data_IF_313120949505
#
_entry.id   IF_313120949505
#
_cell.length_a   1.000
_cell.length_b   1.000
_cell.length_c   1.000
_cell.angle_alpha   90.00
_cell.angle_beta   90.00
_cell.angle_gamma   90.00
#
_symmetry.space_group_name_H-M   'P 1'
#
loop_
_entity.id
_entity.type
_entity.pdbx_description
1 polymer ?
#
# COMPACT_ATOMS: atom_id res chain seq x y z
N UNK A 1 -28.29 -4.20 -37.83
CA UNK A 1 -27.77 -3.62 -36.84
C UNK A 1 -27.04 -4.52 -36.25
N UNK A 2 -25.77 -5.11 -36.37
CA UNK A 2 -25.34 -5.60 -35.21
C UNK A 2 -24.99 -4.73 -33.99
N UNK A 3 -24.79 -4.49 -32.99
CA UNK A 3 -23.90 -4.38 -31.75
C UNK A 3 -22.87 -5.74 -31.69
N UNK A 4 -22.20 -4.45 -31.35
CA UNK A 4 -20.36 -5.14 -31.05
C UNK A 4 -20.40 -4.78 -29.40
N UNK A 5 -19.63 -5.74 -28.78
CA UNK A 5 -19.89 -5.58 -26.94
C UNK A 5 -18.35 -4.50 -27.32
N UNK A 6 -18.37 -3.47 -27.08
CA UNK A 6 -16.98 -2.96 -26.88
C UNK A 6 -16.08 -4.01 -25.26
N UNK A 7 -15.11 -4.78 -26.08
CA UNK A 7 -14.24 -5.03 -25.38
C UNK A 7 -13.14 -4.45 -24.26
N UNK A 8 -13.16 -4.36 -23.03
CA UNK A 8 -12.53 -3.62 -22.19
C UNK A 8 -11.22 -3.89 -23.04
N UNK A 9 -10.53 -3.19 -23.65
CA UNK A 9 -8.99 -3.12 -23.52
C UNK A 9 -7.94 -2.91 -22.55
N UNK A 10 -7.30 -3.76 -22.45
CA UNK A 10 -5.95 -3.83 -21.54
C UNK A 10 -5.71 -2.41 -21.63
N UNK A 11 -4.80 -1.10 -20.78
CA UNK A 11 -4.25 -0.38 -21.30
C UNK A 11 -2.81 -0.47 -20.77
N UNK A 12 -2.10 -1.06 -22.51
CA UNK A 12 -1.18 -1.02 -22.45
C UNK A 12 -0.04 0.02 -21.94
N UNK A 13 0.25 -0.45 -20.66
CA UNK A 13 1.07 0.82 -20.14
C UNK A 13 2.20 -0.30 -20.06
N UNK A 14 3.23 -0.11 -20.42
CA UNK A 14 4.89 -0.85 -19.72
C UNK A 14 5.31 -0.27 -18.63
N UNK A 15 3.93 -1.16 -17.15
CA UNK A 15 4.31 -1.33 -15.93
C UNK A 15 5.76 -1.98 -15.75
N UNK A 16 7.03 -1.67 -15.91
CA UNK A 16 8.13 -1.53 -15.41
C UNK A 16 7.28 -2.30 -13.46
N UNK A 17 7.88 -3.38 -13.28
CA UNK A 17 7.69 -4.21 -11.73
C UNK A 17 7.28 -3.19 -11.50
N UNK A 18 6.39 -2.42 -10.43
CA UNK A 18 6.43 -1.60 -9.51
C UNK A 18 7.45 -2.50 -8.29
N UNK A 19 8.38 -1.67 -7.51
CA UNK A 19 8.95 -2.01 -6.53
C UNK A 19 8.14 -1.80 -5.46
N UNK A 20 8.28 -2.63 -4.46
CA UNK A 20 8.45 -3.06 -3.03
C UNK A 20 8.40 -1.44 -2.16
N UNK A 21 8.27 -0.72 -1.64
CA UNK A 21 8.94 0.27 -0.85
C UNK A 21 8.72 0.17 0.68
N UNK A 22 7.86 -1.24 1.41
CA UNK A 22 7.83 -1.67 2.38
C UNK A 22 7.63 -2.96 2.73
N UNK A 23 8.86 -3.56 2.59
CA UNK A 23 8.99 -4.64 2.61
C UNK A 23 10.18 -6.13 3.74
N UNK A 24 9.42 -7.21 4.00
CA UNK A 24 9.93 -8.38 4.97
C UNK A 24 9.52 -8.18 6.20
N UNK A 25 11.01 -7.13 6.50
CA UNK A 25 11.01 -6.61 8.30
C UNK A 25 11.19 -5.58 8.03
N UNK A 26 9.78 -4.75 7.57
CA UNK A 26 9.56 -3.27 7.14
C UNK A 26 10.86 -2.65 7.42
N UNK A 27 11.32 -2.77 6.42
CA UNK A 27 12.48 -1.99 5.38
C UNK A 27 11.64 -0.86 4.22
N UNK A 28 11.64 -0.06 4.95
CA UNK A 28 10.72 1.51 4.15
C UNK A 28 12.18 1.52 2.89
N UNK A 29 12.05 1.63 1.20
CA UNK A 29 12.29 1.92 0.31
C UNK A 29 11.60 3.16 -0.25
N UNK A 30 11.39 4.49 0.00
CA UNK A 30 10.24 5.40 -0.59
C UNK A 30 10.73 5.01 -1.96
N UNK A 31 9.49 5.41 -2.73
CA UNK A 31 9.53 5.14 -4.29
C UNK A 31 10.59 6.42 -4.63
N UNK A 32 10.85 7.43 -4.29
CA UNK A 32 11.66 8.50 -4.33
C UNK A 32 13.48 8.06 -4.23
N UNK A 33 13.63 6.42 -3.42
CA UNK A 33 14.87 5.81 -2.59
C UNK A 33 15.49 6.25 -1.58
N UNK A 34 14.49 6.87 -0.93
CA UNK A 34 15.04 6.66 0.47
C UNK A 34 15.18 5.98 1.47
N UNK A 35 15.79 5.39 2.08
CA UNK A 35 15.71 3.93 2.78
C UNK A 35 16.31 4.00 4.36
N UNK A 36 14.97 3.51 5.32
CA UNK A 36 15.36 3.65 6.36
C UNK A 36 14.06 2.30 7.43
N UNK A 37 14.32 1.89 8.57
CA UNK A 37 13.56 1.38 8.96
C UNK A 37 12.82 1.56 9.78
N UNK A 38 11.54 1.14 9.29
CA UNK A 38 10.40 1.79 10.06
C UNK A 38 9.76 0.31 11.31
N UNK A 39 10.37 -0.06 11.92
CA UNK A 39 9.94 -1.30 13.19
C UNK A 39 9.18 -1.19 14.17
N UNK A 40 7.69 -0.06 13.82
CA UNK A 40 6.77 0.04 14.55
C UNK A 40 5.99 -0.87 14.07
N UNK A 41 4.91 -1.07 15.45
CA UNK A 41 3.73 -1.70 15.11
C UNK A 41 2.62 -0.96 15.54
N UNK A 42 1.58 -1.40 14.52
CA UNK A 42 0.28 -1.06 14.25
C UNK A 42 -0.43 -0.79 13.37
N UNK A 43 -1.48 -0.36 13.43
CA UNK A 43 -1.87 0.46 11.51
C UNK A 43 -1.54 1.71 11.33
N UNK A 44 -1.09 1.84 10.09
CA UNK A 44 -0.20 3.18 9.44
C UNK A 44 -0.88 3.28 8.12
N UNK A 45 -1.15 4.86 7.82
CA UNK A 45 -1.01 5.10 6.80
C UNK A 45 0.22 5.48 5.39
N UNK A 46 0.17 4.79 4.84
CA UNK A 46 1.55 4.54 4.08
C UNK A 46 1.91 5.64 3.13
N UNK A 47 0.29 6.29 2.36
CA UNK A 47 0.53 7.12 1.41
C UNK A 47 -0.96 7.54 1.02
N UNK A 48 -1.20 8.75 0.62
CA UNK A 48 -2.58 9.05 0.43
C UNK A 48 -2.24 10.05 -0.48
N UNK A 49 -3.48 10.30 -1.33
CA UNK A 49 -3.14 11.55 -2.52
C UNK A 49 -3.84 12.79 -1.69
N UNK A 50 -3.69 13.78 -1.62
CA UNK A 50 -4.33 15.18 -0.79
C UNK A 50 -6.31 15.66 -1.38
N UNK A 51 -6.56 15.01 -2.46
CA UNK A 51 -7.75 14.58 -3.07
C UNK A 51 -8.36 13.47 -2.40
N UNK A 52 -7.63 12.81 -1.55
CA UNK A 52 -8.32 11.39 -0.61
C UNK A 52 -8.97 10.68 -1.74
N UNK A 53 -8.60 10.35 -3.34
CA UNK A 53 -8.99 9.18 -4.59
C UNK A 53 -7.88 8.23 -4.06
N UNK A 54 -6.81 8.65 -3.11
CA UNK A 54 -5.98 6.97 -3.34
C UNK A 54 -5.47 7.30 -2.01
N UNK A 55 -5.76 6.15 -1.12
CA UNK A 55 -5.50 5.47 -0.10
C UNK A 55 -4.68 4.76 -0.04
N UNK A 56 -3.67 4.43 0.67
CA UNK A 56 -2.64 2.90 1.43
C UNK A 56 -2.52 2.69 2.39
N UNK A 57 -2.86 1.76 2.93
CA UNK A 57 -2.97 1.32 4.87
C UNK A 57 -2.05 0.27 5.09
N UNK A 58 -1.59 0.29 5.69
CA UNK A 58 -0.72 -1.06 5.91
C UNK A 58 -0.32 -1.71 7.99
N UNK A 59 -1.13 -2.86 8.45
CA UNK A 59 -0.81 -3.20 9.27
C UNK A 59 0.60 -4.09 9.78
N UNK A 60 1.19 -3.72 10.39
CA UNK A 60 2.15 -3.47 10.98
C UNK A 60 1.87 -4.65 12.44
N UNK A 61 2.58 -5.49 12.45
CA UNK A 61 2.90 -6.58 13.54
C UNK A 61 3.95 -7.14 13.93
N UNK A 62 4.24 -7.41 15.02
CA UNK A 62 5.75 -8.51 15.77
C UNK A 62 5.68 -9.44 14.75
N UNK A 63 6.65 -9.65 14.35
CA UNK A 63 7.42 -10.89 13.51
C UNK A 63 7.04 -12.41 14.58
N UNK A 64 6.10 -13.44 14.25
CA UNK A 64 5.68 -14.27 14.83
C UNK A 64 6.79 -15.23 14.91
N UNK A 65 7.65 -15.34 14.07
CA UNK A 65 8.67 -15.98 13.73
C UNK A 65 10.10 -15.77 14.86
N UNK A 66 9.91 -14.58 15.10
CA UNK A 66 11.24 -14.73 15.75
C UNK A 66 10.72 -13.53 17.17
N UNK A 67 9.88 -14.07 18.11
CA UNK A 67 9.38 -13.11 18.85
C UNK A 67 9.69 -12.53 20.05
N UNK A 68 11.06 -12.37 19.98
CA UNK A 68 11.79 -12.12 21.45
C UNK A 68 12.70 -10.87 20.76
N UNK A 69 12.76 -10.73 19.25
CA UNK A 69 13.24 -9.41 18.60
C UNK A 69 11.88 -8.42 18.47
N UNK A 70 12.13 -7.09 18.63
CA UNK A 70 11.79 -6.26 18.01
C UNK A 70 11.44 -5.89 16.86
N UNK A 71 10.82 -6.55 15.92
CA UNK A 71 11.10 -6.68 14.53
C UNK A 71 9.50 -6.46 14.03
N UNK A 72 8.83 -6.11 13.21
CA UNK A 72 8.00 -5.99 12.71
C UNK A 72 7.86 -6.12 11.08
N UNK A 73 6.39 -6.87 10.78
CA UNK A 73 6.17 -7.38 9.58
C UNK A 73 4.51 -6.68 8.91
N UNK A 74 4.34 -6.50 7.55
CA UNK A 74 3.09 -6.08 7.22
C UNK A 74 2.34 -7.42 7.57
N UNK A 75 1.18 -7.28 7.60
CA UNK A 75 0.31 -8.56 7.80
C UNK A 75 -0.69 -8.32 7.51
N UNK A 76 -1.64 -7.16 7.05
CA UNK A 76 -2.53 -6.54 6.12
C UNK A 76 -1.85 -5.24 5.49
N UNK A 77 -2.73 -5.08 4.22
CA UNK A 77 -2.59 -3.79 3.30
C UNK A 77 -4.46 -3.62 3.09
N UNK A 78 -4.96 -2.11 3.65
CA UNK A 78 -6.24 -1.88 2.71
C UNK A 78 -5.76 -0.70 1.88
N UNK A 79 -6.38 -0.52 0.78
CA UNK A 79 -6.50 0.31 -0.46
C UNK A 79 -8.18 1.09 -0.42
N UNK A 80 -8.03 2.43 -0.57
CA UNK A 80 -9.32 2.83 -1.34
C UNK A 80 -8.44 3.54 -2.78
N UNK A 81 -9.61 2.53 -4.25
CA UNK A 81 -8.81 2.70 -5.45
C UNK A 81 -10.04 3.71 -6.04
N UNK A 82 -9.80 4.47 -5.91
CA UNK A 82 -11.05 6.08 -6.73
C UNK A 82 -12.32 5.30 -6.06
N UNK A 83 -12.52 4.36 -5.20
CA UNK A 83 -14.07 4.45 -4.94
C UNK A 83 -14.50 2.74 -4.36
N UNK A 84 -13.30 1.96 -4.94
CA UNK A 84 -13.45 1.01 -4.38
C UNK A 84 -12.74 0.68 -2.85
N UNK A 85 -12.88 -0.32 -1.84
CA UNK A 85 -11.72 -0.50 -0.97
C UNK A 85 -11.96 -1.97 -1.26
N UNK A 86 -10.34 -2.15 -0.90
CA UNK A 86 -9.39 -3.52 -1.43
C UNK A 86 -9.00 -3.69 0.42
N UNK A 87 -8.68 -4.76 0.60
CA UNK A 87 -8.32 -5.26 1.42
C UNK A 87 -7.51 -6.38 1.34
N UNK A 88 -6.45 -6.92 2.25
CA UNK A 88 -5.75 -7.81 1.82
C UNK A 88 -5.69 -8.59 3.30
N UNK A 89 -5.73 -9.37 3.70
CA UNK A 89 -5.35 -10.13 4.92
C UNK A 89 -4.16 -11.38 5.12
N UNK A 90 -3.19 -11.32 5.45
CA UNK A 90 -2.32 -12.79 5.70
C UNK A 90 -3.41 -13.88 6.78
N UNK A 91 -3.46 -12.97 7.97
CA UNK A 91 -4.29 -13.61 8.89
C UNK A 91 -5.70 -13.26 9.82
N UNK A 92 -6.29 -14.42 10.43
CA UNK A 92 -5.50 -15.93 10.43
C UNK A 92 -5.41 -16.80 9.55
N UNK A 93 -6.37 -16.63 8.40
CA UNK A 93 -6.30 -16.95 7.26
C UNK A 93 -5.82 -15.61 5.81
N UNK A 94 -5.56 -15.86 4.60
CA UNK A 94 -4.72 -15.13 3.90
C UNK A 94 -6.87 -15.02 3.39
N UNK A 95 -7.20 -14.11 2.93
CA UNK A 95 -8.67 -13.23 2.82
C UNK A 95 -8.53 -12.04 1.46
N UNK A 96 -9.21 -11.97 1.02
CA UNK A 96 -9.08 -10.65 0.13
C UNK A 96 -10.45 -10.42 0.10
N UNK A 97 -10.54 -8.78 0.27
CA UNK A 97 -11.80 -8.51 0.11
C UNK A 97 -12.22 -7.08 -1.04
N UNK A 98 -13.41 -7.12 -1.45
CA UNK A 98 -13.41 -5.82 -2.66
C UNK A 98 -14.75 -5.05 -2.09
N UNK A 99 -15.03 -3.96 -1.08
CA UNK A 99 -15.91 -3.43 -0.95
C UNK A 99 -17.10 -4.28 0.37
N UNK A 100 -15.82 -4.82 1.41
CA UNK A 100 -16.62 -5.89 2.53
C UNK A 100 -17.24 -7.22 1.83
N UNK A 101 -17.02 -7.21 0.68
CA UNK A 101 -17.22 -8.72 0.17
C UNK A 101 -16.08 -9.41 -0.07
N UNK A 102 -16.13 -10.63 0.78
CA UNK A 102 -15.49 -11.79 0.49
C UNK A 102 -14.99 -12.28 -0.61
N UNK A 103 -13.77 -12.33 -1.54
CA UNK A 103 -13.68 -12.50 -2.52
C UNK A 103 -11.98 -13.30 -3.28
N UNK A 104 -12.60 -14.35 -4.01
CA UNK A 104 -11.38 -14.91 -4.72
C UNK A 104 -9.79 -13.97 -4.80
N UNK A 105 -8.64 -14.05 -4.25
CA UNK A 105 -7.36 -13.98 -5.06
C UNK A 105 -7.63 -14.01 -6.63
N UNK A 106 -7.17 -13.00 -7.07
CA UNK A 106 -7.33 -12.51 -8.83
C UNK A 106 -6.16 -13.19 -9.22
N UNK A 107 -6.05 -14.27 -10.27
CA UNK A 107 -5.38 -14.81 -10.72
C UNK A 107 -5.01 -14.26 -12.10
N UNK A 108 -5.51 -13.31 -13.50
CA UNK A 108 -5.66 -12.52 -14.09
C UNK A 108 -6.48 -11.18 -13.60
N UNK A 109 -6.27 -10.37 -14.85
CA UNK A 109 -6.86 -9.54 -14.87
C UNK A 109 -8.54 -9.11 -14.33
N UNK A 110 -8.90 -7.70 -13.20
CA UNK A 110 -10.38 -8.19 -13.16
C UNK A 110 -10.55 -6.34 -12.84
N UNK A 111 -11.58 -6.42 -13.55
CA UNK A 111 -11.62 -4.94 -13.31
C UNK A 111 -12.59 -3.89 -12.23
N UNK A 112 -12.34 -3.49 -11.64
CA UNK A 112 -13.11 -2.91 -9.93
C UNK A 112 -14.11 -2.01 -10.20
N UNK A 113 -15.30 -1.82 -9.59
CA UNK A 113 -17.19 -1.26 -9.84
C UNK A 113 -16.47 0.51 -10.29
N UNK A 114 -15.48 0.88 -9.64
CA UNK A 114 -15.11 2.44 -9.75
C UNK A 114 -14.38 2.63 -10.86
N UNK A 115 -13.78 1.34 -11.61
CA UNK A 115 -13.15 2.09 -13.07
C UNK A 115 -11.62 1.23 -12.68
N UNK A 116 -10.85 0.75 -11.50
CA UNK A 116 -9.46 0.66 -11.09
C UNK A 116 -9.51 -0.85 -11.66
N UNK A 117 -8.27 -1.10 -11.77
CA UNK A 117 -8.40 -2.63 -11.97
C UNK A 117 -7.10 -3.39 -10.96
N UNK A 118 -7.31 -4.94 -10.74
CA UNK A 118 -6.43 -5.68 -9.60
C UNK A 118 -5.99 -6.61 -10.73
N UNK A 119 -4.78 -7.27 -10.91
CA UNK A 119 -4.39 -7.83 -11.69
C UNK A 119 -3.49 -9.01 -11.18
N UNK A 120 -3.42 -10.32 -11.07
CA UNK A 120 -2.50 -11.23 -10.38
C UNK A 120 -1.43 -11.81 -11.48
N UNK A 121 -0.40 -11.92 -11.19
CA UNK A 121 0.83 -12.69 -11.72
C UNK A 121 0.81 -14.12 -12.33
N UNK A 122 -0.66 -14.23 -12.20
CA UNK A 122 -1.03 -16.32 -12.24
C UNK A 122 -0.57 -16.69 -11.26
N UNK A 123 0.53 -16.54 -10.42
CA UNK A 123 0.91 -17.52 -8.76
C UNK A 123 0.00 -17.02 -7.71
N UNK A 124 -0.66 -15.71 -7.76
CA UNK A 124 -2.40 -15.20 -6.53
C UNK A 124 -1.15 -15.04 -5.61
N UNK A 125 -0.09 -14.66 -5.66
CA UNK A 125 0.45 -14.08 -4.83
C UNK A 125 1.35 -12.77 -4.94
N UNK A 126 1.11 -12.21 -6.40
CA UNK A 126 2.13 -10.97 -6.59
C UNK A 126 0.85 -10.28 -7.89
N UNK A 127 0.03 -9.41 -6.78
CA UNK A 127 -0.94 -8.27 -7.34
C UNK A 127 -0.48 -6.91 -7.74
N UNK A 128 -0.83 -6.68 -8.89
CA UNK A 128 -0.57 -4.97 -9.46
C UNK A 128 -2.19 -4.40 -9.50
N UNK A 129 -2.18 -3.42 -8.54
CA UNK A 129 -3.23 -2.46 -8.65
C UNK A 129 -3.25 -1.26 -9.50
N UNK A 130 -4.33 -0.65 -10.31
CA UNK A 130 -4.24 0.67 -11.07
C UNK A 130 -5.38 1.25 -10.99
N UNK A 131 -5.39 2.51 -10.71
CA UNK A 131 -6.34 3.43 -9.95
C UNK A 131 -7.06 3.61 -11.32
N UNK A 132 -8.45 4.37 -11.46
CA UNK A 132 -9.18 4.87 -12.27
C UNK A 132 -8.42 5.57 -13.41
N UNK A 133 -7.80 6.59 -13.02
CA UNK A 133 -6.92 7.64 -13.97
C UNK A 133 -5.77 7.08 -14.75
N UNK A 134 -5.47 5.53 -14.43
CA UNK A 134 -4.05 5.77 -14.78
C UNK A 134 -2.86 5.83 -14.28
N UNK A 135 -3.02 7.18 -13.31
CA UNK A 135 -1.76 7.71 -12.79
C UNK A 135 -1.75 7.04 -11.78
N UNK A 136 -2.31 6.62 -10.98
CA UNK A 136 -1.26 5.76 -9.78
C UNK A 136 -1.65 4.24 -9.69
N UNK A 137 -0.43 3.40 -9.61
CA UNK A 137 -0.39 1.76 -9.50
C UNK A 137 0.31 1.56 -8.09
N UNK A 138 -0.34 0.33 -7.55
CA UNK A 138 0.46 -0.46 -6.51
C UNK A 138 0.58 -1.64 -6.41
N UNK A 139 1.76 -2.40 -5.88
CA UNK A 139 2.06 -4.07 -5.79
C UNK A 139 1.24 -4.32 -4.53
N UNK A 140 1.04 -5.45 -4.15
CA UNK A 140 1.08 -6.43 -3.28
C UNK A 140 1.95 -7.64 -3.18
N UNK A 141 2.52 -7.98 -2.57
CA UNK A 141 3.02 -9.60 -2.68
C UNK A 141 2.78 -10.37 -1.56
N UNK A 142 2.14 -11.31 -1.26
CA UNK A 142 1.74 -12.08 -0.37
C UNK A 142 3.06 -13.30 -0.21
N UNK A 143 3.68 -12.98 1.15
CA UNK A 143 4.86 -13.90 1.23
C UNK A 143 4.46 -15.49 2.43
N UNK A 144 5.29 -15.91 2.73
CA UNK A 144 4.44 -17.03 3.60
C UNK A 144 4.21 -16.20 4.86
N UNK A 145 5.08 -15.31 5.56
CA UNK A 145 4.82 -14.69 6.96
C UNK A 145 4.38 -13.36 7.03
N UNK A 146 4.54 -12.34 5.70
CA UNK A 146 4.87 -11.00 5.29
C UNK A 146 4.42 -10.43 4.38
N UNK A 147 3.89 -9.45 4.15
CA UNK A 147 2.95 -8.76 2.83
C UNK A 147 4.42 -7.61 2.35
N UNK A 148 4.73 -7.84 1.30
CA UNK A 148 5.86 -6.70 0.61
C UNK A 148 4.87 -5.66 -0.13
N UNK A 149 4.51 -4.58 0.20
CA UNK A 149 3.60 -3.33 -0.14
C UNK A 149 4.64 -2.26 -1.63
N UNK A 150 3.90 -2.11 -2.44
CA UNK A 150 4.43 -0.58 -2.80
C UNK A 150 3.46 0.34 -3.62
N UNK A 151 3.85 1.30 -3.90
CA UNK A 151 2.94 2.13 -4.36
C UNK A 151 3.72 3.25 -5.37
N UNK A 152 3.01 3.43 -6.91
CA UNK A 152 3.89 4.52 -7.84
C UNK A 152 2.89 5.53 -7.69
N UNK A 153 3.49 7.05 -8.16
CA UNK A 153 2.64 7.68 -8.98
C UNK A 153 3.71 7.47 -10.60
N UNK A 154 2.41 7.37 -11.28
CA UNK A 154 2.53 6.56 -13.07
C UNK A 154 2.44 8.20 -14.00
N UNK A 155 1.64 8.98 -13.19
CA UNK A 155 1.25 10.05 -13.90
C UNK A 155 1.01 11.49 -13.03
N UNK A 156 -0.27 11.96 -14.03
CA UNK A 156 -1.26 12.99 -13.53
C UNK A 156 -0.82 14.19 -12.34
N UNK A 157 -1.42 15.18 -11.51
CA UNK A 157 -1.45 16.08 -10.55
C UNK A 157 -1.28 15.42 -9.30
N UNK A 158 -1.78 14.89 -9.16
CA UNK A 158 -1.74 14.06 -7.59
C UNK A 158 -0.68 14.55 -6.93
N UNK A 159 -0.41 15.07 -5.64
CA UNK A 159 0.22 14.88 -4.54
C UNK A 159 0.04 13.83 -3.35
N UNK A 160 1.07 13.42 -3.11
CA UNK A 160 0.97 12.39 -1.99
C UNK A 160 1.71 12.95 -0.70
N UNK A 161 1.31 12.13 0.15
CA UNK A 161 1.82 12.11 1.31
C UNK A 161 1.87 10.72 2.09
N UNK A 162 2.58 10.44 3.41
CA UNK A 162 2.63 9.43 4.03
C UNK A 162 3.68 8.80 4.61
N UNK A 163 3.73 7.54 5.08
CA UNK A 163 5.17 7.29 5.38
C UNK A 163 5.95 6.90 4.32
N UNK A 164 5.13 6.37 3.32
CA UNK A 164 6.50 6.23 1.76
C UNK A 164 6.77 7.22 1.06
N UNK A 165 6.49 8.89 1.84
CA UNK A 165 7.08 10.03 1.00
C UNK A 165 6.03 10.21 0.14
N UNK A 166 6.26 11.59 -0.42
CA UNK A 166 5.37 12.46 -0.73
C UNK A 166 5.19 12.24 -2.60
N UNK A 167 6.27 10.97 -3.14
CA UNK A 167 6.43 10.68 -4.15
C UNK A 167 6.47 11.91 -5.39
N UNK A 168 7.64 12.72 -5.35
CA UNK A 168 7.76 14.04 -6.05
C UNK A 168 9.09 13.93 -6.65
N UNK A 169 10.06 12.62 -6.69
CA UNK A 169 11.05 12.63 -6.81
C UNK A 169 12.36 12.99 -6.25
N UNK A 170 12.31 14.03 -5.01
CA UNK A 170 13.23 13.90 -3.89
C UNK A 170 13.09 13.64 -2.90
N UNK A 171 13.70 11.99 -2.73
CA UNK A 171 13.85 11.64 -1.36
C UNK A 171 14.49 12.65 -0.17
N UNK A 172 15.40 13.81 -0.38
CA UNK A 172 15.59 14.46 0.65
C UNK A 172 14.80 15.32 1.58
N UNK A 173 13.14 15.06 0.95
CA UNK A 173 11.58 15.49 1.54
C UNK A 173 10.99 14.46 2.17
N UNK A 174 10.98 13.34 1.68
CA UNK A 174 10.27 12.09 2.36
C UNK A 174 9.82 11.58 3.57
N UNK A 175 10.33 12.68 4.48
CA UNK A 175 10.34 12.34 5.77
C UNK A 175 9.65 13.58 6.63
N UNK A 176 8.32 13.73 6.08
CA UNK A 176 7.16 14.87 6.45
C UNK A 176 6.33 14.07 7.84
N UNK A 177 6.83 14.47 9.12
CA UNK A 177 5.83 14.38 10.28
C UNK A 177 4.50 15.04 9.78
N UNK A 178 3.28 14.18 9.96
CA UNK A 178 2.11 14.34 9.38
C UNK A 178 1.58 15.72 10.13
N UNK A 179 1.30 16.60 9.24
CA UNK A 179 1.04 18.24 9.09
C UNK A 179 2.10 19.16 10.07
N UNK A 180 3.38 18.47 10.73
CA UNK A 180 4.61 19.06 11.39
C UNK A 180 5.47 19.32 10.29
N UNK A 181 6.54 19.28 11.24
CA UNK A 181 7.82 19.53 10.38
C UNK A 181 8.42 18.42 9.47
N UNK A 182 9.65 18.85 8.59
CA UNK A 182 10.23 17.99 7.75
C UNK A 182 11.04 17.30 8.29
N UNK A 183 11.29 16.18 8.20
CA UNK A 183 13.46 15.68 8.88
C UNK A 183 14.26 15.41 8.08
N UNK A 184 14.81 16.36 7.61
CA UNK A 184 16.05 15.92 6.42
C UNK A 184 16.95 14.82 6.71
N UNK A 185 16.89 13.65 5.98
CA UNK A 185 18.10 12.67 6.35
C UNK A 185 19.52 13.22 6.09
N UNK A 186 19.84 12.62 7.43
CA UNK A 186 19.43 10.82 7.68
C UNK A 186 18.92 10.88 9.14
N UNK A 187 17.57 10.54 9.27
CA UNK A 187 16.68 10.79 11.08
C UNK A 187 17.25 9.57 11.52
N UNK A 188 17.08 10.55 12.95
CA UNK A 188 17.29 9.49 14.35
C UNK A 188 16.47 8.67 14.58
N UNK A 189 16.70 7.54 15.31
CA UNK A 189 15.27 7.00 15.45
C UNK A 189 14.10 7.71 16.32
N UNK A 190 14.77 8.77 17.09
CA UNK A 190 13.46 9.07 17.84
C UNK A 190 12.79 9.92 17.05
N UNK A 191 13.63 10.90 16.05
CA UNK A 191 13.26 11.61 14.45
C UNK A 191 11.83 10.52 13.36
N UNK A 192 12.40 8.99 13.79
CA UNK A 192 11.94 8.06 13.24
C UNK A 192 10.72 7.83 13.35
N UNK A 193 10.89 7.44 15.13
CA UNK A 193 9.88 7.23 15.75
C UNK A 193 8.46 8.30 16.02
N UNK A 194 9.10 9.60 16.07
CA UNK A 194 8.18 10.82 16.08
C UNK A 194 6.96 10.60 14.54
N UNK A 195 7.85 10.45 13.57
CA UNK A 195 7.38 10.39 12.32
C UNK A 195 6.37 9.51 12.24
N UNK A 196 6.41 7.91 12.53
CA UNK A 196 5.89 7.28 12.53
C UNK A 196 4.53 7.14 13.50
N UNK A 197 4.86 8.05 14.51
CA UNK A 197 3.99 8.25 15.42
C UNK A 197 2.31 9.13 14.77
N UNK A 198 3.32 9.76 14.17
CA UNK A 198 2.52 11.11 13.80
C UNK A 198 1.34 10.26 12.52
N UNK A 199 1.72 9.15 11.95
CA UNK A 199 1.47 8.88 10.83
C UNK A 199 0.29 7.26 10.78
N UNK A 200 0.08 7.19 12.35
CA UNK A 200 -0.97 6.07 12.70
C UNK A 200 -2.19 6.22 12.62
N UNK A 201 -2.71 5.47 11.89
CA UNK A 201 -4.30 5.38 12.39
C UNK A 201 -4.73 5.42 13.17
N UNK A 202 -6.15 6.28 13.34
CA UNK A 202 -7.16 6.62 14.14
C UNK A 202 -7.79 5.19 13.86
N UNK A 203 -8.93 5.30 14.70
CA UNK A 203 -10.04 4.28 13.85
C UNK A 203 -10.68 4.71 12.90
N UNK A 204 -11.11 5.85 12.74
CA UNK A 204 -12.17 6.89 12.45
C UNK A 204 -11.44 7.17 10.66
N UNK A 205 -10.29 6.74 10.71
CA UNK A 205 -9.11 6.90 9.63
C UNK A 205 -9.09 5.47 8.83
N UNK A 206 -9.20 4.34 9.59
CA UNK A 206 -8.98 2.72 9.23
C UNK A 206 -9.73 2.41 8.17
N UNK A 207 -9.30 1.98 7.10
CA UNK A 207 -9.99 0.91 6.17
C UNK A 207 -10.46 -0.39 6.53
N UNK A 208 -9.61 -0.76 7.77
CA UNK A 208 -9.77 -1.96 8.26
C UNK A 208 -10.67 -2.38 8.88
N UNK A 209 -11.57 -3.54 8.56
CA UNK A 209 -13.19 -3.90 9.52
C UNK A 209 -12.38 -4.97 10.11
N UNK A 210 -11.04 -5.82 9.92
CA UNK A 210 -10.93 -6.86 10.80
C UNK A 210 -10.04 -6.44 11.65
N UNK A 211 -10.07 -6.28 13.32
CA UNK A 211 -9.18 -6.26 14.13
C UNK A 211 -8.08 -6.68 13.54
N UNK A 212 -7.03 -6.37 14.66
CA UNK A 212 -5.86 -7.31 14.56
C UNK A 212 -6.01 -8.71 14.73
N UNK A 213 -5.32 -9.52 14.21
CA UNK A 213 -4.93 -10.74 14.44
C UNK A 213 -4.72 -11.49 16.14
N UNK A 214 -5.57 -11.98 16.74
CA UNK A 214 -4.85 -12.28 17.43
C UNK A 214 -3.74 -14.30 17.77
#
# INVERSE_FOLDING_TARGET
MSFHPHQNQRPSLPLLPLKCDSCGDVHINTPDGLVYDFQEFGDFLLSQSTDGSVVLQARQERWASYPERPVSVNTAVAMYVGGDKLEFYLKPETSFYVNDVLTDLPTDYVSLPAGGSISGSGSSTDFTILWPDGNTGARVILRNDSLDIGIARLGGSLTYEGVLGNLDGDRMNDIQVRGGELITPPASLEQLKLFGDSWRLSAEESLFDAPHGR
#
